data_IF_619303701907
#
_entry.id   IF_619303701907
#
_cell.length_a   1.000
_cell.length_b   1.000
_cell.length_c   1.000
_cell.angle_alpha   90.00
_cell.angle_beta   90.00
_cell.angle_gamma   90.00
#
_symmetry.space_group_name_H-M   'P 1'
#
loop_
_entity.id
_entity.type
_entity.pdbx_description
1 polymer ?
#
# COMPACT_ATOMS: atom_id res chain seq x y z
N UNK A 1 27.90 29.34 -46.31
CA UNK A 1 27.73 29.30 -44.89
C UNK A 1 26.60 29.88 -44.14
N UNK A 2 25.30 30.11 -44.66
CA UNK A 2 24.35 30.25 -44.02
C UNK A 2 23.19 29.19 -43.54
N UNK A 3 22.98 27.73 -44.16
CA UNK A 3 22.55 27.26 -43.74
C UNK A 3 22.48 25.75 -43.06
N UNK A 4 23.95 26.58 -42.30
CA UNK A 4 24.44 25.61 -41.21
C UNK A 4 23.34 25.75 -39.46
N UNK A 5 23.25 26.84 -39.85
CA UNK A 5 22.98 28.02 -38.30
C UNK A 5 21.40 27.47 -38.41
N UNK A 6 20.85 27.47 -39.58
CA UNK A 6 19.20 27.07 -39.82
C UNK A 6 18.69 26.03 -39.51
N UNK A 7 19.89 24.80 -39.55
CA UNK A 7 19.64 23.49 -39.00
C UNK A 7 19.90 23.09 -38.17
N UNK A 8 20.87 23.86 -37.11
CA UNK A 8 21.16 23.55 -35.51
C UNK A 8 19.98 24.55 -35.08
N UNK A 9 19.55 25.30 -35.06
CA UNK A 9 18.14 26.10 -34.23
C UNK A 9 17.17 25.26 -34.49
N UNK A 10 16.87 24.74 -35.59
CA UNK A 10 15.51 23.93 -35.87
C UNK A 10 15.71 22.51 -34.86
N UNK A 11 17.18 21.97 -35.26
CA UNK A 11 17.65 20.97 -34.01
C UNK A 11 17.34 20.82 -32.46
N UNK A 12 17.23 22.01 -32.27
CA UNK A 12 17.61 22.17 -30.85
C UNK A 12 16.39 22.81 -30.44
N UNK A 13 15.01 23.53 -31.45
CA UNK A 13 13.86 23.56 -31.17
C UNK A 13 13.29 22.05 -30.75
N UNK A 14 13.65 21.09 -31.46
CA UNK A 14 12.85 20.19 -31.85
C UNK A 14 13.02 18.91 -30.25
N UNK A 15 14.44 19.30 -30.23
CA UNK A 15 14.95 18.75 -28.94
C UNK A 15 14.74 19.30 -27.66
N UNK A 16 13.90 20.44 -27.29
CA UNK A 16 13.18 21.43 -26.52
C UNK A 16 12.27 20.73 -26.21
N UNK A 17 11.31 20.03 -27.51
CA UNK A 17 9.85 19.78 -27.20
C UNK A 17 9.24 18.25 -26.65
N UNK A 18 10.99 17.52 -26.32
CA UNK A 18 11.18 16.37 -26.19
C UNK A 18 11.51 16.20 -25.03
N UNK A 19 11.14 17.35 -23.87
CA UNK A 19 11.63 17.47 -22.68
C UNK A 19 10.60 16.40 -21.98
N UNK A 20 11.49 15.54 -21.13
CA UNK A 20 10.51 14.17 -20.67
C UNK A 20 9.48 14.93 -19.64
N UNK A 21 8.26 14.51 -20.02
CA UNK A 21 7.28 14.63 -18.99
C UNK A 21 7.86 13.42 -18.18
N UNK A 22 8.18 14.07 -16.50
CA UNK A 22 8.05 13.18 -15.72
C UNK A 22 7.19 12.49 -15.09
N UNK A 23 6.82 10.89 -16.07
CA UNK A 23 6.00 10.30 -15.56
C UNK A 23 6.11 9.91 -14.26
N UNK A 24 5.75 10.46 -13.25
CA UNK A 24 5.65 10.14 -11.87
C UNK A 24 5.00 8.89 -12.01
N UNK A 25 5.21 7.51 -11.96
CA UNK A 25 4.51 5.94 -11.37
C UNK A 25 3.28 6.50 -10.18
N UNK A 26 2.38 6.95 -9.92
CA UNK A 26 1.89 7.09 -8.96
C UNK A 26 1.28 6.11 -8.73
N UNK A 27 1.46 5.24 -7.69
CA UNK A 27 0.25 3.91 -7.87
C UNK A 27 -0.96 4.42 -6.18
N UNK A 28 -2.43 4.57 -6.80
CA UNK A 28 -3.16 5.28 -6.05
C UNK A 28 -3.49 4.30 -4.45
N UNK A 29 -3.07 3.01 -4.85
CA UNK A 29 -3.00 2.11 -3.39
C UNK A 29 -2.94 2.97 -2.62
N UNK A 30 -4.19 2.29 -1.52
CA UNK A 30 -3.35 2.62 -0.21
C UNK A 30 -3.39 1.51 0.96
N UNK A 31 -2.76 2.01 1.52
CA UNK A 31 -1.76 0.72 2.57
C UNK A 31 -1.80 0.83 3.65
N UNK A 32 -2.66 -0.07 4.49
CA UNK A 32 -2.79 0.05 6.23
C UNK A 32 -2.29 -1.31 6.82
N UNK A 33 -1.28 -1.13 7.87
CA UNK A 33 -1.23 -2.05 8.84
C UNK A 33 -2.04 -2.58 9.63
N UNK A 34 -2.03 -3.84 10.04
CA UNK A 34 -2.67 -4.29 10.01
C UNK A 34 -1.93 -5.42 11.46
N UNK A 35 -1.82 -4.84 12.93
CA UNK A 35 -0.64 -5.42 13.60
C UNK A 35 -1.21 -6.97 14.26
N UNK A 36 -0.40 -7.77 14.95
CA UNK A 36 -0.69 -9.01 15.64
C UNK A 36 0.16 -9.25 16.54
N UNK A 37 0.15 -9.83 17.91
CA UNK A 37 0.75 -10.32 18.67
C UNK A 37 1.67 -11.34 17.91
N UNK A 38 2.72 -11.29 18.77
CA UNK A 38 3.77 -12.34 18.38
C UNK A 38 3.43 -13.96 18.72
N UNK A 39 3.64 -14.88 16.99
CA UNK A 39 3.06 -16.34 17.21
C UNK A 39 1.68 -16.21 16.84
N UNK A 40 0.41 -15.07 17.05
CA UNK A 40 -0.81 -15.12 17.21
C UNK A 40 -1.52 -14.79 15.51
N UNK A 41 -2.32 -15.63 15.09
CA UNK A 41 -3.33 -15.17 13.94
C UNK A 41 -4.72 -14.13 14.37
N UNK A 42 -4.51 -13.65 15.45
CA UNK A 42 -6.00 -12.89 16.14
C UNK A 42 -6.17 -11.79 15.90
N UNK A 43 -6.75 -11.54 15.15
CA UNK A 43 -7.04 -9.83 14.96
C UNK A 43 -8.11 -9.18 16.19
N UNK A 44 -6.83 -8.30 16.98
CA UNK A 44 -7.72 -7.90 18.32
C UNK A 44 -8.77 -6.91 18.29
N UNK A 45 -9.89 -6.56 18.82
CA UNK A 45 -10.74 -5.61 18.61
C UNK A 45 -10.71 -4.61 18.01
N UNK A 46 -9.12 -3.67 18.94
CA UNK A 46 -8.46 -2.93 18.18
C UNK A 46 -8.52 -2.52 16.93
N UNK A 47 -7.71 -3.12 16.37
CA UNK A 47 -7.49 -3.83 14.92
C UNK A 47 -8.91 -3.32 13.82
N UNK A 48 -9.83 -4.13 14.60
CA UNK A 48 -10.99 -4.45 14.07
C UNK A 48 -11.74 -3.24 13.57
N UNK A 49 -11.29 -2.07 14.74
CA UNK A 49 -11.85 -0.90 14.59
C UNK A 49 -10.98 0.09 14.06
N UNK A 50 -9.79 0.43 13.70
CA UNK A 50 -9.14 0.64 13.00
C UNK A 50 -9.74 0.42 11.76
N UNK A 51 -9.46 -0.99 11.49
CA UNK A 51 -9.98 -1.20 9.99
C UNK A 51 -11.10 -0.52 9.91
N UNK A 52 -12.80 -0.54 10.27
CA UNK A 52 -13.25 -0.24 10.26
C UNK A 52 -13.62 1.31 9.70
N UNK A 53 -12.84 2.10 10.75
CA UNK A 53 -12.43 3.53 10.64
C UNK A 53 -11.82 3.79 9.58
N UNK A 54 -11.12 3.49 8.85
CA UNK A 54 -10.48 2.87 7.77
C UNK A 54 -11.15 2.78 6.37
N UNK A 55 -11.53 1.72 6.46
CA UNK A 55 -13.07 1.24 5.40
C UNK A 55 -14.01 1.88 5.21
N UNK A 56 -14.50 2.70 5.82
CA UNK A 56 -15.51 3.63 6.51
C UNK A 56 -15.20 5.16 5.28
N UNK A 57 -13.83 5.27 5.87
CA UNK A 57 -13.20 7.09 5.19
C UNK A 57 -12.94 6.21 3.33
N UNK A 58 -12.64 5.40 3.44
CA UNK A 58 -12.43 4.88 1.83
C UNK A 58 -13.71 5.03 0.98
N UNK A 59 -14.53 4.23 1.75
CA UNK A 59 -15.85 4.43 0.91
C UNK A 59 -16.45 5.91 0.71
N UNK A 60 -16.75 6.82 1.92
CA UNK A 60 -16.95 8.05 1.58
C UNK A 60 -15.99 8.77 0.42
N UNK A 61 -14.71 8.34 0.22
CA UNK A 61 -14.16 9.09 -0.55
C UNK A 61 -13.81 8.22 -2.38
N UNK A 62 -14.04 7.35 -2.12
CA UNK A 62 -13.86 6.16 -3.22
C UNK A 62 -14.84 5.49 -3.16
N UNK A 63 -16.58 5.99 -3.79
CA UNK A 63 -17.79 5.63 -3.69
C UNK A 63 -17.65 4.33 -5.06
N UNK A 64 -16.98 4.49 -5.96
CA UNK A 64 -15.95 3.64 -6.98
C UNK A 64 -15.42 2.06 -6.58
N UNK A 65 -15.73 1.54 -5.73
CA UNK A 65 -15.01 0.26 -5.53
C UNK A 65 -14.24 -0.24 -6.28
N UNK A 66 -13.01 -0.71 -5.52
CA UNK A 66 -12.28 -1.41 -6.03
C UNK A 66 -11.76 -2.73 -4.82
N UNK A 67 -10.91 -3.75 -5.57
CA UNK A 67 -10.36 -4.57 -4.36
C UNK A 67 -9.23 -4.57 -3.41
N UNK A 68 -9.45 -4.98 -2.47
CA UNK A 68 -8.55 -5.27 -1.71
C UNK A 68 -7.66 -6.15 -1.35
N UNK A 69 -6.10 -6.10 -1.20
CA UNK A 69 -5.17 -7.05 -1.53
C UNK A 69 -4.59 -7.13 0.01
N UNK A 70 -4.55 -8.32 0.77
CA UNK A 70 -4.03 -8.99 2.10
C UNK A 70 -2.50 -9.79 1.92
N UNK A 71 -1.56 -9.00 2.37
CA UNK A 71 -0.36 -9.62 2.37
C UNK A 71 -0.33 -10.81 3.40
N UNK A 72 0.37 -11.37 3.45
CA UNK A 72 0.52 -12.90 4.35
C UNK A 72 2.57 -12.82 4.52
N UNK A 73 2.48 -12.03 5.85
CA UNK A 73 4.28 -12.24 6.51
C UNK A 73 4.09 -12.20 7.73
N UNK A 74 5.75 -12.63 7.83
CA UNK A 74 5.39 -12.96 9.41
C UNK A 74 6.98 -12.35 10.05
N UNK A 75 7.51 -12.01 11.03
CA UNK A 75 8.89 -11.35 11.56
C UNK A 75 9.37 -12.74 11.36
N UNK A 76 10.88 -12.52 11.57
CA UNK A 76 12.25 -13.69 11.92
C UNK A 76 11.85 -14.36 13.25
N UNK A 77 11.98 -15.50 12.81
CA UNK A 77 11.72 -16.13 14.48
C UNK A 77 10.14 -16.54 15.00
N UNK A 78 9.20 -16.37 14.22
CA UNK A 78 7.86 -16.47 14.55
C UNK A 78 7.71 -18.21 13.79
N UNK A 79 6.58 -18.78 14.74
CA UNK A 79 6.38 -20.31 14.33
C UNK A 79 6.19 -20.75 13.28
N UNK A 80 5.96 -21.77 13.29
CA UNK A 80 5.09 -22.05 11.41
C UNK A 80 4.89 -21.20 10.21
N UNK A 81 5.99 -19.68 10.13
CA UNK A 81 5.82 -18.37 9.49
C UNK A 81 4.97 -18.68 8.37
N UNK A 82 4.93 -19.84 7.13
CA UNK A 82 3.95 -20.65 6.16
C UNK A 82 2.82 -20.67 6.68
N UNK A 83 2.11 -21.24 7.71
CA UNK A 83 0.74 -21.58 8.03
C UNK A 83 0.29 -20.13 9.15
N UNK A 84 1.61 -19.31 9.79
CA UNK A 84 1.05 -18.10 10.40
C UNK A 84 0.65 -17.02 9.66
N UNK A 85 1.19 -16.64 8.50
CA UNK A 85 1.28 -15.79 7.54
C UNK A 85 0.13 -15.93 7.14
N UNK A 86 -0.77 -16.99 6.31
CA UNK A 86 -1.91 -17.20 5.68
C UNK A 86 -2.71 -17.05 6.72
N UNK A 87 -2.81 -17.48 8.06
CA UNK A 87 -4.01 -17.72 8.75
C UNK A 87 -4.60 -16.12 9.04
N UNK A 88 -3.35 -15.41 9.49
CA UNK A 88 -3.27 -13.73 9.49
C UNK A 88 -3.87 -13.80 8.73
N UNK A 89 -3.76 -13.49 7.18
CA UNK A 89 -4.50 -12.85 5.94
C UNK A 89 -5.81 -13.14 6.26
N UNK A 90 -6.24 -14.80 6.45
CA UNK A 90 -7.54 -15.30 6.44
C UNK A 90 -8.67 -14.26 7.37
N UNK A 91 -7.63 -14.47 8.44
CA UNK A 91 -8.38 -13.89 10.17
C UNK A 91 -8.72 -12.36 9.46
N UNK A 92 -7.41 -11.56 8.61
CA UNK A 92 -8.26 -9.80 8.35
C UNK A 92 -9.53 -10.56 7.30
N UNK A 93 -9.83 -11.12 5.88
CA UNK A 93 -10.27 -11.23 5.58
C UNK A 93 -11.54 -11.41 5.62
N UNK A 94 -11.63 -12.57 6.91
CA UNK A 94 -12.92 -12.83 7.62
C UNK A 94 -13.37 -11.64 8.07
N UNK A 95 -12.89 -10.81 8.92
CA UNK A 95 -13.38 -9.14 9.43
C UNK A 95 -13.76 -8.31 8.51
N UNK A 96 -12.91 -8.71 6.90
CA UNK A 96 -13.72 -7.92 6.34
C UNK A 96 -14.82 -7.96 5.56
N UNK A 97 -15.14 -9.82 5.53
CA UNK A 97 -16.43 -10.21 5.43
C UNK A 97 -17.53 -10.50 6.17
N UNK A 98 -17.33 -10.57 7.37
CA UNK A 98 -18.33 -10.63 8.45
C UNK A 98 -18.34 -9.40 9.52
N UNK A 99 -17.52 -8.86 9.41
CA UNK A 99 -17.68 -7.40 10.32
C UNK A 99 -17.90 -6.45 9.31
N UNK A 100 -17.38 -5.94 8.00
CA UNK A 100 -17.15 -5.12 7.48
C UNK A 100 -18.43 -5.43 6.11
N UNK A 101 -18.92 -6.16 5.88
CA UNK A 101 -19.52 -6.35 5.26
C UNK A 101 -19.05 -6.15 3.94
N UNK A 102 -17.69 -6.58 3.38
CA UNK A 102 -16.82 -6.57 2.16
C UNK A 102 -17.00 -7.80 1.33
N UNK A 103 -17.38 -7.75 -0.07
CA UNK A 103 -18.05 -9.09 -0.59
C UNK A 103 -16.84 -9.86 -0.89
N UNK A 104 -16.48 -11.44 -0.57
CA UNK A 104 -15.29 -11.91 -1.31
C UNK A 104 -14.49 -11.64 -2.31
N UNK A 105 -15.47 -11.40 -3.20
CA UNK A 105 -14.93 -11.04 -4.60
C UNK A 105 -14.20 -9.52 -4.80
N UNK A 106 -14.08 -9.09 -3.84
CA UNK A 106 -13.76 -7.85 -3.91
C UNK A 106 -12.37 -7.75 -2.86
N UNK A 107 -12.04 -8.92 -1.93
CA UNK A 107 -10.75 -9.48 -1.34
C UNK A 107 -9.80 -10.32 -2.53
N UNK A 108 -8.81 -10.31 -2.68
CA UNK A 108 -7.42 -11.10 -2.79
C UNK A 108 -6.80 -11.72 -1.87
N UNK A 109 -6.73 -12.62 -1.66
CA UNK A 109 -5.65 -13.73 -0.89
C UNK A 109 -4.15 -13.60 -1.19
N UNK A 110 -3.27 -13.74 -0.46
CA UNK A 110 -1.88 -13.93 -1.33
C UNK A 110 -1.77 -15.87 -1.20
N UNK A 111 -1.03 -16.10 -2.54
CA UNK A 111 -1.01 -17.81 -2.08
C UNK A 111 0.15 -18.29 -1.24
N UNK A 112 0.69 -17.30 -0.85
CA UNK A 112 2.01 -17.71 -0.22
C UNK A 112 2.46 -16.71 1.00
N UNK A 113 2.81 -17.32 2.08
CA UNK A 113 3.21 -16.34 3.41
C UNK A 113 4.47 -16.12 2.89
N UNK A 114 5.38 -15.22 3.29
CA UNK A 114 6.84 -15.23 3.31
C UNK A 114 7.25 -14.38 5.14
N UNK A 115 8.55 -14.95 5.11
CA UNK A 115 9.28 -13.79 6.57
C UNK A 115 10.19 -12.83 6.03
N UNK A 116 9.85 -11.19 6.41
CA UNK A 116 9.78 -10.38 6.49
C UNK A 116 11.98 -10.23 6.69
N UNK A 117 12.43 -9.58 5.76
CA UNK A 117 13.98 -9.46 5.66
C UNK A 117 13.64 -8.49 7.05
N UNK A 118 14.78 -8.86 8.05
CA UNK A 118 15.47 -8.31 8.95
C UNK A 118 15.56 -6.50 9.24
N UNK A 119 14.64 -5.74 9.40
CA UNK A 119 14.86 -4.47 9.59
C UNK A 119 15.72 -3.91 10.64
N UNK A 120 16.45 -2.83 10.20
CA UNK A 120 17.52 -2.37 11.45
C UNK A 120 16.77 -2.12 12.38
N UNK A 121 17.51 -1.87 14.20
CA UNK A 121 16.63 -1.89 15.24
C UNK A 121 16.38 -0.47 15.03
N UNK A 122 16.63 0.36 14.79
CA UNK A 122 15.83 1.96 14.61
C UNK A 122 14.73 1.73 14.04
N UNK A 123 14.13 0.82 13.21
CA UNK A 123 13.14 0.69 11.90
C UNK A 123 12.17 -0.36 13.36
N UNK A 124 13.25 -0.99 13.65
CA UNK A 124 12.02 -2.05 14.53
C UNK A 124 11.25 -1.15 16.08
N UNK A 125 12.50 -0.28 16.37
CA UNK A 125 11.65 0.44 17.32
C UNK A 125 10.62 1.58 17.16
N UNK A 126 10.71 2.22 16.06
CA UNK A 126 8.99 2.76 14.97
C UNK A 126 8.45 1.48 14.86
N UNK A 127 8.06 0.48 14.40
CA UNK A 127 7.20 -0.24 13.96
C UNK A 127 6.96 -1.26 15.16
N UNK A 128 7.63 -1.72 15.91
CA UNK A 128 7.11 -2.70 17.50
C UNK A 128 5.96 -1.98 18.14
N UNK A 129 6.21 -0.73 18.27
CA UNK A 129 5.00 -0.06 19.19
C UNK A 129 3.65 -1.12 19.50
N UNK A 130 3.03 -1.38 18.06
CA UNK A 130 1.91 -2.16 18.01
C UNK A 130 1.84 -3.42 17.68
N UNK A 131 3.25 -4.39 17.73
CA UNK A 131 2.93 -6.04 17.42
C UNK A 131 3.65 -5.97 16.16
N UNK A 132 3.34 -6.88 15.38
CA UNK A 132 3.58 -7.63 13.72
C UNK A 132 2.57 -7.61 12.97
N UNK A 133 3.55 -6.42 12.17
CA UNK A 133 2.49 -6.32 10.73
C UNK A 133 1.96 -6.79 9.80
N UNK A 134 1.42 -6.95 9.31
CA UNK A 134 0.82 -7.37 7.66
C UNK A 134 -0.42 -6.70 7.26
N UNK A 135 0.56 -6.00 5.57
CA UNK A 135 -0.42 -5.12 5.18
C UNK A 135 -1.71 -5.43 4.25
N UNK A 136 -2.82 -4.02 4.40
CA UNK A 136 -3.70 -4.27 3.27
C UNK A 136 -3.85 -3.17 2.95
N UNK A 137 -4.01 -3.36 1.37
CA UNK A 137 -3.52 -2.72 0.50
C UNK A 137 -5.24 -2.22 -0.23
N UNK A 138 -5.19 -1.74 -0.84
CA UNK A 138 -6.92 -1.08 -1.56
C UNK A 138 -6.18 -0.47 -2.41
N UNK A 139 -6.76 -1.13 -3.80
CA UNK A 139 -6.63 -0.17 -5.13
C UNK A 139 -7.85 0.56 -5.41
N UNK A 140 -7.97 1.50 -6.02
CA UNK A 140 -9.04 2.29 -6.58
C UNK A 140 -9.16 2.08 -7.94
N UNK A 141 -10.85 2.28 -8.13
CA UNK A 141 -11.22 2.63 -9.48
C UNK A 141 -11.01 3.34 -10.48
N UNK A 142 -10.22 3.37 -11.90
CA UNK A 142 -10.29 4.08 -12.49
C UNK A 142 -11.83 5.21 -12.78
N UNK A 143 -11.71 6.58 -13.16
CA UNK A 143 -10.44 7.13 -13.40
C UNK A 143 -9.79 8.01 -11.91
N UNK A 144 -9.86 7.11 -10.73
CA UNK A 144 -9.18 7.84 -9.85
C UNK A 144 -7.66 8.15 -10.07
N UNK A 145 -7.23 9.29 -9.73
CA UNK A 145 -5.57 9.78 -10.96
C UNK A 145 -4.60 9.48 -9.72
N UNK A 146 -3.83 8.97 -10.57
CA UNK A 146 -1.80 9.24 -10.39
C UNK A 146 -1.61 9.96 -10.94
N UNK A 147 -1.33 11.31 -10.86
CA UNK A 147 -0.95 11.90 -9.79
C UNK A 147 -1.55 13.25 -9.18
N UNK A 148 -1.67 13.70 -8.40
CA UNK A 148 -0.83 13.31 -6.75
C UNK A 148 -1.48 13.38 -5.79
N UNK A 149 -1.39 12.93 -4.54
CA UNK A 149 -1.57 12.98 -3.15
C UNK A 149 -1.21 14.28 -2.32
N UNK A 150 -1.10 15.28 -2.97
CA UNK A 150 -1.64 16.88 -2.21
C UNK A 150 -2.93 17.02 -1.50
N UNK A 151 -2.74 17.19 -0.27
CA UNK A 151 -3.89 17.01 0.63
C UNK A 151 -4.45 15.98 1.47
N UNK A 152 -4.05 14.50 1.05
CA UNK A 152 -4.79 13.33 1.13
C UNK A 152 -4.15 12.98 2.59
N UNK A 153 -5.18 13.38 3.46
CA UNK A 153 -5.03 12.98 5.21
C UNK A 153 -4.40 11.58 5.65
N UNK A 154 -4.64 10.83 4.84
CA UNK A 154 -4.20 9.37 5.19
C UNK A 154 -2.63 8.68 4.49
N UNK A 155 -2.16 9.55 3.95
CA UNK A 155 -1.07 9.55 3.16
C UNK A 155 0.08 10.98 3.96
N UNK A 156 0.80 10.13 4.65
CA UNK A 156 1.96 10.81 6.01
C UNK A 156 3.22 11.12 4.79
N UNK A 157 3.30 11.87 4.26
CA UNK A 157 5.41 11.95 3.64
C UNK A 157 6.04 11.52 4.80
N UNK A 158 6.88 10.34 4.64
CA UNK A 158 8.03 10.52 5.70
C UNK A 158 8.90 11.36 4.74
N UNK A 159 9.63 12.54 5.50
CA UNK A 159 10.34 13.89 5.40
C UNK A 159 11.49 13.41 4.76
N UNK A 160 11.82 13.98 3.68
CA UNK A 160 13.06 13.91 2.78
C UNK A 160 14.38 13.37 3.77
N UNK A 161 15.31 12.56 4.09
CA UNK A 161 16.21 12.49 4.87
C UNK A 161 17.39 13.57 4.22
N UNK A 162 17.48 14.30 5.08
CA UNK A 162 18.64 15.50 4.71
C UNK A 162 20.24 15.06 4.65
#
# INVERSE_FOLDING_TARGET
MKSRNAALSVLMAILAVMAPLSSHACSPVKVRGVYFERNSSDVSAYQVLRLADWVTDLRLRYPSHQTFYVTASTEPGEQTPDRLGMDRAHNIARVFQETLQIAPAKIELPKRSYVEAPVSAYLKQLEKSEGVRVDVSFLLACPHECPCQWGDPLYKPQAPKQ
#
